data_IF_168621140507
#
_entry.id   IF_168621140507
#
_cell.length_a   1.000
_cell.length_b   1.000
_cell.length_c   1.000
_cell.angle_alpha   90.00
_cell.angle_beta   90.00
_cell.angle_gamma   90.00
#
_symmetry.space_group_name_H-M   'P 1'
#
loop_
_entity.id
_entity.type
_entity.pdbx_description
1 polymer ?
#
# COMPACT_ATOMS: atom_id res chain seq x y z
N UNK A 1 -7.88 -8.88 0.54
CA UNK A 1 -7.60 -9.25 1.67
C UNK A 1 -6.99 -8.66 2.52
N UNK A 2 -5.65 -8.19 1.94
CA UNK A 2 -4.22 -7.61 2.38
C UNK A 2 -4.59 -6.15 2.39
N UNK A 3 -5.04 -5.54 1.23
CA UNK A 3 -6.28 -4.11 1.40
C UNK A 3 -6.60 -3.79 2.80
N UNK A 4 -7.33 -4.42 3.44
CA UNK A 4 -8.23 -4.21 4.17
C UNK A 4 -7.29 -4.05 5.46
N UNK A 5 -6.37 -5.24 5.51
CA UNK A 5 -5.37 -5.40 6.86
C UNK A 5 -4.48 -3.74 7.10
N UNK A 6 -4.51 -3.19 5.75
CA UNK A 6 -3.61 -2.14 5.69
C UNK A 6 -4.43 -0.78 5.97
N UNK A 7 -5.87 -1.07 5.55
CA UNK A 7 -6.75 -0.22 6.25
C UNK A 7 -6.73 0.23 7.26
N UNK A 8 -6.67 -1.09 8.32
CA UNK A 8 -7.13 -1.34 9.63
C UNK A 8 -5.68 -1.06 10.15
N UNK A 9 -4.64 -1.22 9.78
CA UNK A 9 -3.11 -0.61 10.47
C UNK A 9 -3.53 1.17 10.70
N UNK A 10 -3.76 1.40 9.46
CA UNK A 10 -3.55 2.88 9.46
C UNK A 10 -4.70 3.49 10.60
N UNK A 11 -6.28 2.99 10.43
CA UNK A 11 -7.01 3.17 11.65
C UNK A 11 -6.22 2.90 12.96
N UNK A 12 -5.50 1.65 13.40
CA UNK A 12 -5.18 1.58 14.12
C UNK A 12 -3.91 3.05 14.70
N UNK A 13 -2.86 2.73 13.89
CA UNK A 13 -1.79 4.03 14.15
C UNK A 13 -2.46 5.47 14.42
N UNK A 14 -3.52 5.59 13.84
CA UNK A 14 -4.53 7.18 13.75
C UNK A 14 -4.87 7.18 15.53
N UNK A 15 -5.78 6.05 16.27
CA UNK A 15 -6.00 5.84 16.88
C UNK A 15 -5.09 6.10 18.31
N UNK A 16 -3.86 5.01 17.96
CA UNK A 16 -3.10 5.02 18.67
C UNK A 16 -2.27 6.41 19.02
N UNK A 17 -1.96 7.54 18.04
CA UNK A 17 -1.64 8.82 18.17
C UNK A 17 -2.78 9.57 18.66
N UNK A 18 -4.16 9.85 18.36
CA UNK A 18 -4.87 10.29 19.10
C UNK A 18 -5.18 9.93 20.61
N UNK A 19 -4.95 8.99 21.21
CA UNK A 19 -5.30 8.56 22.47
C UNK A 19 -4.24 9.22 23.37
N UNK A 20 -3.09 9.68 22.61
CA UNK A 20 -2.15 10.11 24.62
C UNK A 20 -1.64 9.40 25.43
N UNK A 21 -1.65 8.12 24.52
CA UNK A 21 -2.00 7.38 26.24
C UNK A 21 -0.20 6.73 26.09
N UNK A 22 0.86 6.21 26.82
CA UNK A 22 1.81 5.65 26.96
C UNK A 22 1.60 3.98 27.02
N UNK A 23 1.04 3.48 27.68
CA UNK A 23 0.81 2.12 27.20
C UNK A 23 -0.51 1.80 26.41
N UNK A 24 0.05 0.90 25.54
CA UNK A 24 -1.30 -0.09 24.52
C UNK A 24 -1.30 -1.47 24.81
N UNK A 25 -2.37 -2.50 24.67
CA UNK A 25 -2.56 -3.41 24.61
C UNK A 25 -2.43 -4.34 23.73
N UNK A 26 -1.86 -5.16 23.15
CA UNK A 26 -1.38 -5.85 21.95
C UNK A 26 -1.34 -7.31 22.01
N UNK A 27 -2.60 -7.43 20.98
CA UNK A 27 -2.76 -9.37 20.80
C UNK A 27 -1.85 -9.95 19.78
N UNK A 28 -1.23 -11.16 20.39
CA UNK A 28 -0.23 -11.27 19.72
C UNK A 28 -0.63 -13.23 19.88
N UNK A 29 -1.72 -13.64 19.00
CA UNK A 29 -2.09 -15.07 18.78
C UNK A 29 -3.27 -15.12 19.71
N UNK A 30 -3.69 -15.62 20.53
CA UNK A 30 -4.60 -15.64 21.76
C UNK A 30 -3.75 -15.22 23.19
N UNK A 31 -2.93 -14.57 23.26
CA UNK A 31 -1.94 -13.96 23.90
C UNK A 31 -2.06 -12.24 24.16
N UNK A 32 -2.67 -11.77 25.18
CA UNK A 32 -2.29 -10.09 25.37
C UNK A 32 -1.28 -9.72 26.19
N UNK A 33 -0.33 -8.92 25.65
CA UNK A 33 0.84 -8.19 25.85
C UNK A 33 0.43 -6.80 26.31
N UNK A 34 0.86 -6.02 27.22
CA UNK A 34 0.95 -4.74 27.41
C UNK A 34 2.30 -4.23 26.94
N UNK A 35 2.48 -3.25 26.21
CA UNK A 35 3.75 -2.64 25.45
C UNK A 35 3.60 -0.93 25.15
N UNK A 36 4.84 -0.46 25.15
CA UNK A 36 4.63 0.91 25.43
C UNK A 36 4.21 1.25 23.95
N UNK A 37 3.18 2.58 23.67
CA UNK A 37 2.73 3.07 22.73
C UNK A 37 3.82 3.28 21.25
N UNK A 38 4.87 3.75 22.19
CA UNK A 38 6.41 4.16 20.72
C UNK A 38 6.53 2.99 19.61
N UNK A 39 6.71 1.61 20.82
CA UNK A 39 7.30 0.25 20.41
C UNK A 39 5.96 -0.32 19.50
N UNK A 40 4.57 -0.06 19.51
CA UNK A 40 3.68 -0.57 19.06
C UNK A 40 3.36 0.25 17.73
N UNK A 41 3.90 1.57 17.67
CA UNK A 41 3.64 2.24 16.91
C UNK A 41 4.91 2.00 15.48
N UNK A 42 5.79 1.61 16.11
CA UNK A 42 7.28 1.06 14.92
C UNK A 42 6.87 -0.20 14.95
N UNK A 43 6.04 -1.21 15.17
CA UNK A 43 5.83 -2.48 15.29
C UNK A 43 4.62 -1.71 13.84
N UNK A 44 3.53 -1.30 14.29
CA UNK A 44 2.54 -0.80 12.94
C UNK A 44 3.35 -0.35 11.94
N UNK A 45 4.16 0.59 11.63
CA UNK A 45 4.89 0.89 10.91
C UNK A 45 5.64 -0.28 9.79
N UNK A 46 6.37 -1.02 10.26
CA UNK A 46 7.17 -1.98 10.31
C UNK A 46 6.15 -3.04 9.00
N UNK A 47 5.32 -3.48 9.86
CA UNK A 47 3.80 -4.29 9.24
C UNK A 47 3.67 -3.00 7.79
N UNK A 48 3.10 -2.17 8.27
CA UNK A 48 2.72 -1.45 6.88
C UNK A 48 3.62 -1.30 5.76
N UNK A 49 4.60 -1.36 5.80
CA UNK A 49 5.98 -1.11 4.83
C UNK A 49 6.01 -2.35 4.25
N UNK A 50 6.19 -3.81 5.04
CA UNK A 50 5.96 -5.04 4.43
C UNK A 50 4.49 -5.25 3.41
N UNK A 51 3.32 -5.41 4.07
CA UNK A 51 2.28 -5.47 3.31
C UNK A 51 2.56 -4.66 2.11
N UNK A 52 3.02 -3.44 2.23
CA UNK A 52 3.21 -2.79 0.78
C UNK A 52 4.14 -2.77 -0.14
N UNK A 53 5.38 -3.26 -0.21
CA UNK A 53 6.02 -4.58 -0.45
C UNK A 53 5.52 -5.27 -1.09
N UNK A 54 4.78 -6.47 -0.34
CA UNK A 54 3.97 -7.64 -0.78
C UNK A 54 2.85 -7.19 -1.61
N UNK A 55 1.94 -6.24 -1.40
CA UNK A 55 1.04 -6.00 -2.20
C UNK A 55 1.55 -5.30 -3.63
N UNK A 56 2.96 -4.89 -3.84
CA UNK A 56 3.45 -4.86 -4.92
C UNK A 56 3.68 -5.40 -6.35
N UNK A 57 4.57 -6.21 -5.16
CA UNK A 57 4.77 -8.22 -5.53
C UNK A 57 3.38 -8.54 -5.81
N UNK A 58 3.00 -8.61 -5.59
CA UNK A 58 1.58 -9.38 -6.00
C UNK A 58 1.06 -8.64 -7.20
N UNK A 59 0.75 -7.38 -7.19
CA UNK A 59 0.02 -6.57 -8.51
C UNK A 59 0.80 -6.67 -9.54
N UNK A 60 2.46 -6.94 -9.49
CA UNK A 60 3.34 -7.11 -10.50
C UNK A 60 3.49 -7.93 -10.87
N UNK A 61 3.16 -9.57 -10.32
CA UNK A 61 3.03 -10.52 -10.89
C UNK A 61 1.78 -10.69 -11.41
N UNK A 62 0.95 -10.47 -11.09
CA UNK A 62 -0.20 -10.26 -11.26
C UNK A 62 -0.50 -9.79 -12.80
N UNK A 63 0.23 -8.88 -13.32
CA UNK A 63 0.15 -8.04 -14.60
C UNK A 63 1.56 -9.03 -15.54
N UNK A 64 2.11 -9.54 -15.14
CA UNK A 64 2.84 -10.27 -15.58
C UNK A 64 2.39 -11.56 -16.18
N UNK A 65 1.46 -12.34 -14.98
CA UNK A 65 0.89 -13.80 -15.73
C UNK A 65 -0.68 -13.42 -16.64
N UNK A 66 -1.03 -12.11 -16.46
CA UNK A 66 -2.21 -12.15 -17.17
C UNK A 66 -1.47 -11.95 -18.72
N UNK A 67 -0.03 -10.82 -18.72
CA UNK A 67 -0.28 -10.66 -20.28
C UNK A 67 0.16 -12.35 -21.01
N UNK A 68 1.12 -13.20 -19.80
CA UNK A 68 1.78 -14.50 -20.13
C UNK A 68 0.52 -15.80 -20.78
N UNK A 69 -0.90 -15.40 -20.22
CA UNK A 69 -2.06 -15.89 -20.90
C UNK A 69 -2.38 -15.46 -21.82
N UNK A 70 -2.37 -13.96 -22.11
CA UNK A 70 -2.77 -13.07 -23.50
C UNK A 70 -1.71 -13.63 -24.73
N UNK A 71 -0.62 -14.00 -24.19
CA UNK A 71 0.51 -14.11 -25.18
C UNK A 71 -0.09 -15.96 -25.71
N UNK A 72 -0.36 -16.36 -25.31
CA UNK A 72 -0.59 -17.95 -25.11
C UNK A 72 -1.77 -18.32 -25.43
N UNK A 73 -3.00 -17.13 -25.70
CA UNK A 73 -3.75 -17.11 -26.30
C UNK A 73 -4.48 -16.50 -27.67
N UNK A 74 -3.00 -15.66 -28.08
CA UNK A 74 -2.58 -15.04 -29.36
C UNK A 74 -3.68 -13.45 -29.61
N UNK A 75 -4.08 -12.87 -27.84
CA UNK A 75 -4.29 -11.84 -27.43
C UNK A 75 -3.50 -10.63 -27.58
N UNK A 76 -3.87 -9.23 -27.93
CA UNK A 76 -3.07 -8.07 -27.62
C UNK A 76 -2.77 -7.91 -26.27
N UNK A 77 -2.07 -7.44 -25.42
CA UNK A 77 -2.02 -7.03 -24.25
C UNK A 77 -2.98 -6.25 -23.41
N UNK A 78 -3.40 -6.51 -22.23
CA UNK A 78 -4.56 -5.70 -21.73
C UNK A 78 -4.08 -3.66 -21.87
N UNK A 79 -5.00 -2.89 -22.19
CA UNK A 79 -4.81 -1.82 -22.76
C UNK A 79 -4.98 -1.15 -21.44
N UNK A 80 -3.71 -0.43 -20.39
CA UNK A 80 -3.93 0.20 -19.26
C UNK A 80 -3.43 -0.57 -18.31
N UNK A 81 -3.27 -1.62 -17.98
CA UNK A 81 -2.85 -2.60 -16.96
C UNK A 81 -1.11 -2.73 -16.50
N UNK A 82 -0.51 -1.82 -17.28
CA UNK A 82 0.59 -1.31 -17.13
C UNK A 82 1.06 0.27 -16.73
N UNK A 83 0.18 1.16 -16.53
CA UNK A 83 0.37 2.11 -16.29
C UNK A 83 0.90 2.45 -14.77
N UNK A 84 1.86 3.48 -15.22
CA UNK A 84 2.57 3.98 -14.11
C UNK A 84 2.10 5.61 -14.08
N UNK A 85 1.73 5.85 -12.24
CA UNK A 85 1.46 7.23 -12.10
C UNK A 85 2.47 8.23 -12.33
N UNK A 86 2.07 9.09 -12.92
CA UNK A 86 2.95 10.55 -14.12
C UNK A 86 3.70 10.87 -12.73
N UNK A 87 5.09 11.45 -12.60
CA UNK A 87 6.03 11.57 -12.38
C UNK A 87 5.41 13.14 -12.21
N UNK A 88 6.30 13.78 -11.06
CA UNK A 88 6.23 15.03 -10.81
C UNK A 88 6.44 16.02 -11.80
N UNK A 89 7.63 15.63 -12.37
CA UNK A 89 8.13 16.46 -13.47
C UNK A 89 7.44 15.95 -14.66
N UNK A 90 7.08 15.05 -15.04
CA UNK A 90 5.46 15.29 -16.23
C UNK A 90 4.73 15.46 -15.83
N UNK A 91 4.01 15.98 -14.90
CA UNK A 91 2.81 16.56 -14.20
C UNK A 91 3.21 18.16 -14.67
N UNK A 92 4.94 18.99 -14.00
CA UNK A 92 4.88 19.88 -14.23
C UNK A 92 5.14 20.30 -15.83
N UNK A 93 5.59 19.55 -16.75
CA UNK A 93 5.79 20.09 -18.11
C UNK A 93 4.83 19.72 -18.86
N UNK A 94 3.41 19.12 -18.14
CA UNK A 94 1.52 19.45 -19.25
C UNK A 94 1.30 20.39 -18.56
N UNK A 95 1.25 20.76 -17.38
CA UNK A 95 0.55 22.15 -16.61
C UNK A 95 1.03 22.92 -17.22
N UNK A 96 3.02 23.01 -17.69
CA UNK A 96 3.29 24.42 -18.42
C UNK A 96 2.94 23.85 -20.00
N UNK A 97 2.81 23.20 -20.21
CA UNK A 97 2.02 22.79 -21.86
C UNK A 97 0.39 23.67 -22.03
N UNK A 98 -0.14 23.76 -20.97
CA UNK A 98 -1.46 24.19 -20.72
C UNK A 98 -2.48 23.11 -21.34
N UNK A 99 -1.72 21.84 -21.00
CA UNK A 99 -2.78 20.61 -21.35
C UNK A 99 -3.17 19.82 -20.17
N UNK A 100 -3.15 20.71 -18.35
CA UNK A 100 -4.07 20.84 -17.66
C UNK A 100 -3.99 21.53 -16.90
N UNK A 101 -5.37 21.72 -16.08
CA UNK A 101 -5.16 23.15 -14.78
C UNK A 101 -4.15 22.96 -13.91
N UNK A 102 -3.82 24.33 -13.84
CA UNK A 102 -2.50 24.41 -12.65
C UNK A 102 -3.36 23.99 -11.49
#
# INVERSE_FOLDING_TARGET
MIDKRRNQNREALRDLIKSGQTKCWVTVGSVLVKHNVDSAKTLLETDQKQLNIDINKLRSNLKIKVNDLRDLEIQPPVPGLMLVPMSNKETRGLSSAGLIPR
#
